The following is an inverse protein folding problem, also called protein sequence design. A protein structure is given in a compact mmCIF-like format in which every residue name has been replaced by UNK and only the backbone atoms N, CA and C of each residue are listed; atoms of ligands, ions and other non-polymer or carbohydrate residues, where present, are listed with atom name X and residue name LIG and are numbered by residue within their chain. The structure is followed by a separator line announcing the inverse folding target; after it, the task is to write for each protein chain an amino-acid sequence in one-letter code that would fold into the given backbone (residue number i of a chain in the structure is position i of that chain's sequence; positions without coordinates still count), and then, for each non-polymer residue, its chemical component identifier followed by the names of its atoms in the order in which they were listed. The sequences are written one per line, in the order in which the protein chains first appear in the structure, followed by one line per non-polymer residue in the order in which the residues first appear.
data_IF_326843046756
#
_entry.id   IF_326843046756
#
_cell.length_a   1.000
_cell.length_b   1.000
_cell.length_c   1.000
_cell.angle_alpha   90.00
_cell.angle_beta   90.00
_cell.angle_gamma   90.00
#
_symmetry.space_group_name_H-M   'P 1'
#
loop_
_entity.id
_entity.type
_entity.pdbx_description
1 polymer ?
#
# COMPACT_ATOMS: atom_id res chain seq x y z
N UNK A 1 -11.54 11.56 -2.56
CA UNK A 1 -11.69 13.23 -2.07
C UNK A 1 -10.03 13.62 -2.39
N UNK A 2 -10.17 14.80 -3.10
CA UNK A 2 -9.23 15.25 -3.34
C UNK A 2 -7.82 15.80 -2.60
N UNK A 3 -8.32 15.45 -1.51
CA UNK A 3 -7.32 15.59 -0.10
C UNK A 3 -6.39 14.61 -0.33
N UNK A 4 -6.62 13.32 -0.40
CA UNK A 4 -5.56 12.27 0.04
C UNK A 4 -4.87 12.39 -1.42
N UNK A 5 -4.95 12.25 -2.25
CA UNK A 5 -4.22 12.47 -3.51
C UNK A 5 -3.08 13.73 -3.51
N UNK A 6 -3.71 14.90 -3.04
CA UNK A 6 -2.51 15.98 -2.53
C UNK A 6 -1.83 15.19 -1.28
N UNK A 7 -2.25 14.88 -0.33
CA UNK A 7 -1.20 14.21 0.42
C UNK A 7 -0.41 12.95 -0.10
N UNK A 8 -0.61 11.98 -0.95
CA UNK A 8 0.16 11.24 -1.33
C UNK A 8 1.56 12.03 -2.31
N UNK A 9 1.20 13.35 -3.26
CA UNK A 9 1.67 13.52 -4.13
C UNK A 9 2.80 14.21 -3.16
N UNK A 10 2.40 14.90 -1.95
CA UNK A 10 3.36 15.91 -1.35
C UNK A 10 4.63 14.69 -0.75
N UNK A 11 4.11 13.50 -0.09
CA UNK A 11 4.57 12.30 0.29
C UNK A 11 5.59 11.90 -0.89
N UNK A 12 5.66 12.31 -1.37
CA UNK A 12 6.17 11.38 -2.76
C UNK A 12 7.07 12.38 -3.49
N UNK A 13 7.13 13.43 -3.46
CA UNK A 13 7.91 15.03 -3.74
C UNK A 13 9.03 14.96 -2.51
N UNK A 14 8.83 14.13 -0.93
CA UNK A 14 10.23 14.63 -0.26
C UNK A 14 10.75 13.10 -0.31
N UNK A 15 10.29 11.86 -1.26
CA UNK A 15 10.84 10.69 -1.01
C UNK A 15 12.28 11.10 -1.76
N UNK A 16 13.16 10.07 -0.86
CA UNK A 16 14.40 10.01 -1.62
C UNK A 16 14.52 9.58 -3.04
N UNK A 17 15.51 9.95 -4.18
CA UNK A 17 15.68 9.27 -5.09
C UNK A 17 15.55 8.31 -5.12
N UNK A 18 15.83 7.47 -4.46
CA UNK A 18 16.36 5.45 -4.42
C UNK A 18 14.59 5.18 -4.15
N UNK A 19 13.88 5.74 -3.40
CA UNK A 19 12.65 5.19 -3.39
C UNK A 19 11.80 5.31 -4.78
N UNK A 20 11.90 6.81 -4.83
CA UNK A 20 11.06 6.87 -6.19
C UNK A 20 11.42 6.10 -7.54
N UNK A 21 13.11 5.88 -7.25
CA UNK A 21 13.20 5.10 -8.43
C UNK A 21 12.89 3.45 -8.40
N UNK A 22 13.02 3.16 -6.95
CA UNK A 22 12.42 1.96 -6.51
C UNK A 22 10.48 1.59 -6.75
N UNK A 23 10.01 2.85 -6.73
CA UNK A 23 8.44 2.51 -6.94
C UNK A 23 8.31 2.62 -8.79
N UNK A 24 9.24 3.41 -9.27
CA UNK A 24 8.85 3.30 -10.78
C UNK A 24 9.70 2.25 -11.63
N UNK A 25 10.40 1.49 -10.62
CA UNK A 25 11.54 0.46 -10.92
C UNK A 25 10.54 -0.87 -12.25
N UNK A 26 10.81 -1.08 -13.65
CA UNK A 26 10.51 -2.49 -14.06
C UNK A 26 11.29 -3.20 -13.27
N UNK A 27 11.96 -3.28 -12.47
CA UNK A 27 12.28 -4.34 -11.53
C UNK A 27 11.35 -4.66 -10.73
N UNK A 28 11.04 -3.53 -10.14
CA UNK A 28 9.96 -3.90 -9.15
C UNK A 28 9.21 -4.62 -9.66
N UNK A 29 8.50 -3.65 -10.75
CA UNK A 29 6.91 -4.07 -11.60
C UNK A 29 7.15 -5.79 -11.57
N UNK A 30 8.40 -6.57 -12.38
CA UNK A 30 8.40 -7.74 -12.73
C UNK A 30 8.26 -8.47 -11.60
N UNK A 31 9.37 -7.97 -10.47
CA UNK A 31 9.59 -8.94 -9.33
C UNK A 31 7.73 -9.22 -8.72
N UNK A 32 6.72 -8.02 -8.52
CA UNK A 32 5.88 -8.12 -7.93
C UNK A 32 4.92 -9.46 -9.05
N UNK A 33 4.81 -8.50 -10.42
CA UNK A 33 4.28 -10.28 -11.28
C UNK A 33 4.72 -11.14 -11.15
N UNK A 34 6.10 -11.49 -11.51
CA UNK A 34 6.44 -12.76 -10.81
C UNK A 34 6.21 -14.01 -9.74
N UNK A 35 6.46 -13.07 -8.39
CA UNK A 35 5.85 -13.35 -7.18
C UNK A 35 4.37 -13.94 -6.74
N UNK A 36 2.98 -12.52 -7.74
CA UNK A 36 1.73 -13.03 -7.59
C UNK A 36 1.99 -14.68 -8.84
N UNK A 37 2.42 -14.19 -9.92
CA UNK A 37 2.16 -15.39 -10.67
C UNK A 37 2.25 -17.02 -9.97
N UNK A 38 3.73 -16.69 -9.38
CA UNK A 38 3.82 -18.45 -8.40
C UNK A 38 3.39 -18.81 -7.79
N UNK A 39 2.44 -17.76 -6.72
CA UNK A 39 1.42 -17.37 -5.79
C UNK A 39 -0.16 -18.19 -6.29
N UNK A 40 -0.26 -17.67 -7.89
CA UNK A 40 -1.48 -17.81 -8.29
C UNK A 40 -2.47 -17.13 -7.48
N UNK A 41 -2.27 -15.27 -7.73
CA UNK A 41 -2.80 -14.68 -7.14
C UNK A 41 -2.51 -13.56 -8.67
N UNK A 42 -4.08 -13.22 -8.64
CA UNK A 42 -4.50 -12.62 -9.94
C UNK A 42 -4.30 -11.15 -9.65
N UNK A 43 -4.36 -10.72 -8.06
CA UNK A 43 -5.18 -9.42 -7.97
C UNK A 43 -3.24 -8.30 -7.64
N UNK A 44 -2.30 -8.75 -9.02
CA UNK A 44 -1.46 -8.21 -8.98
C UNK A 44 -0.85 -6.94 -8.76
N UNK A 45 -2.51 -5.77 -9.30
CA UNK A 45 -2.68 -4.24 -8.89
C UNK A 45 -2.62 -4.07 -7.39
N UNK A 46 -3.76 -5.23 -6.67
CA UNK A 46 -3.64 -4.99 -5.06
C UNK A 46 -2.14 -4.61 -4.74
N UNK A 47 -1.05 -5.97 -4.92
CA UNK A 47 0.26 -6.45 -4.43
C UNK A 47 0.51 -5.13 -4.55
N UNK A 48 0.55 -4.32 -5.64
CA UNK A 48 1.86 -3.46 -6.36
C UNK A 48 1.31 -2.50 -5.74
N UNK A 49 0.11 -1.60 -5.13
CA UNK A 49 -0.37 -0.95 -4.58
C UNK A 49 0.20 -1.06 -2.68
N UNK A 50 0.17 -1.86 -2.52
CA UNK A 50 0.74 -2.20 -1.12
C UNK A 50 2.24 -2.17 -0.90
N UNK A 51 2.57 -2.62 -1.77
CA UNK A 51 4.23 -2.33 -2.20
C UNK A 51 4.58 -0.97 -2.18
N UNK A 52 4.34 -0.10 -3.25
CA UNK A 52 4.40 0.93 -3.30
C UNK A 52 3.69 2.11 -1.94
N UNK A 53 3.08 1.63 -1.08
CA UNK A 53 2.90 2.13 0.44
C UNK A 53 3.77 2.13 1.39
N UNK A 54 4.59 0.83 1.36
CA UNK A 54 5.48 0.30 1.90
C UNK A 54 6.57 1.16 1.38
N UNK A 55 6.85 1.24 0.18
CA UNK A 55 8.23 1.87 -0.47
C UNK A 55 8.17 3.76 -0.32
N UNK A 56 6.95 4.02 0.18
CA UNK A 56 6.56 5.58 0.32
C UNK A 56 6.47 6.13 1.95
N UNK A 57 6.70 4.32 2.75
CA UNK A 57 6.91 4.64 4.20
C UNK A 57 5.73 4.59 5.02
N UNK A 58 4.65 4.32 4.59
CA UNK A 58 3.22 4.71 4.69
C UNK A 58 3.20 3.12 5.50
N UNK A 59 3.39 2.16 5.20
CA UNK A 59 3.30 0.62 5.33
C UNK A 59 4.69 -0.16 6.10
N UNK A 60 4.82 -0.58 7.32
CA UNK A 60 6.04 -1.49 7.50
C UNK A 60 5.93 -2.97 6.99
N UNK A 61 7.36 -3.17 6.46
CA UNK A 61 7.77 -4.20 5.78
C UNK A 61 6.96 -5.61 6.80
N UNK A 62 6.99 -5.40 8.15
CA UNK A 62 6.80 -6.45 9.01
C UNK A 62 5.18 -6.66 8.96
N UNK A 63 3.89 -5.32 9.03
CA UNK A 63 3.26 -5.47 8.69
C UNK A 63 2.55 -6.31 7.47
N UNK A 64 3.26 -5.79 6.03
CA UNK A 64 3.00 -5.74 4.83
C UNK A 64 2.12 -7.75 4.65
N UNK A 65 2.96 -8.90 5.65
CA UNK A 65 2.27 -9.86 5.54
C UNK A 65 0.78 -10.21 5.27
N UNK A 66 0.33 -9.50 6.53
CA UNK A 66 -1.09 -9.13 7.47
C UNK A 66 -1.60 -8.17 6.61
N UNK A 67 -1.19 -7.60 5.62
CA UNK A 67 -2.23 -6.90 4.57
C UNK A 67 -2.18 -7.86 3.50
N UNK A 68 -1.60 -8.37 3.31
CA UNK A 68 -2.35 -9.59 2.30
C UNK A 68 -2.76 -10.74 2.60
N UNK A 69 -2.47 -11.00 3.84
CA UNK A 69 -3.34 -11.82 4.22
C UNK A 69 -5.42 -11.36 4.58
N UNK A 70 -5.25 -10.57 4.65
CA UNK A 70 -6.50 -9.32 4.83
C UNK A 70 -6.87 -9.31 3.75
N UNK A 71 -6.56 -8.68 2.65
CA UNK A 71 -6.82 -7.91 2.06
C UNK A 71 -7.16 -8.79 0.36
N UNK A 72 -6.41 -9.96 0.59
CA UNK A 72 -6.30 -10.77 -0.69
C UNK A 72 -7.08 -12.16 -0.30
N UNK A 73 -7.43 -12.13 0.95
CA UNK A 73 -7.87 -13.46 1.79
C UNK A 73 -7.24 -14.41 1.68
N UNK A 74 -5.86 -14.17 1.22
CA UNK A 74 -4.49 -15.43 1.16
C UNK A 74 -4.45 -16.28 2.85
N UNK A 75 -4.27 -17.44 2.50
CA UNK A 75 -4.17 -17.99 3.81
C UNK A 75 -2.48 -17.33 4.27
N UNK A 76 -2.09 -17.70 5.50
CA UNK A 76 -1.03 -17.05 6.63
C UNK A 76 0.18 -17.28 5.52
N UNK A 77 0.32 -18.39 5.05
CA UNK A 77 1.67 -19.24 4.60
C UNK A 77 1.99 -18.80 3.29
N UNK A 78 0.50 -18.57 2.27
CA UNK A 78 1.02 -18.09 1.25
C UNK A 78 1.55 -16.49 1.50
N UNK A 79 0.77 -15.74 1.99
CA UNK A 79 1.21 -14.40 2.29
C UNK A 79 2.16 -14.23 3.08
N UNK A 80 3.16 -15.02 3.86
CA UNK A 80 3.92 -15.01 4.49
C UNK A 80 4.95 -15.07 3.13
N UNK A 81 5.04 -16.65 2.60
CA UNK A 81 5.79 -16.27 1.41
C UNK A 81 5.99 -15.33 0.47
N UNK A 82 5.31 -14.99 -0.20
CA UNK A 82 5.13 -13.74 -0.74
C UNK A 82 5.81 -12.20 0.12
N UNK A 83 5.21 -12.19 1.02
CA UNK A 83 5.51 -11.12 1.54
C UNK A 83 7.49 -11.43 2.07
N UNK A 84 7.83 -12.54 2.11
CA UNK A 84 9.54 -12.59 2.41
C UNK A 84 9.78 -12.26 1.24
N UNK A 85 9.52 -12.99 0.11
CA UNK A 85 9.81 -13.17 -1.53
C UNK A 85 10.02 -11.39 -1.39
N UNK A 86 9.25 -10.55 -1.42
CA UNK A 86 9.25 -9.29 -1.85
C UNK A 86 10.15 -8.63 -0.79
N UNK A 87 9.87 -8.54 0.19
CA UNK A 87 10.85 -7.98 1.16
C UNK A 87 12.33 -8.46 1.31
N UNK A 88 12.69 -9.45 0.22
CA UNK A 88 14.49 -9.36 -0.16
C UNK A 88 13.86 -9.00 -1.18
N UNK A 89 13.74 -8.95 -2.30
CA UNK A 89 13.90 -8.51 -3.98
C UNK A 89 13.36 -6.83 -4.00
N UNK A 90 12.70 -6.49 -3.34
CA UNK A 90 12.14 -5.02 -3.20
C UNK A 90 12.40 -4.50 -2.00
N UNK A 91 11.92 -4.53 -1.06
CA UNK A 91 12.54 -3.58 0.50
C UNK A 91 13.77 -3.87 0.78
N UNK A 92 14.47 -5.12 0.58
CA UNK A 92 15.83 -4.96 1.47
C UNK A 92 16.68 -4.08 0.61
N UNK A 93 16.58 -4.29 -0.71
CA UNK A 93 17.66 -2.67 -1.39
C UNK A 93 18.15 -1.23 -1.19
N UNK A 94 16.40 -1.35 -0.53
CA UNK A 94 15.78 0.01 -0.17
C UNK A 94 16.03 0.15 1.12
N UNK A 95 16.00 -0.93 2.12
CA UNK A 95 16.12 -0.52 3.31
C UNK A 95 16.37 0.57 4.65
N UNK A 96 18.21 1.03 3.98
CA UNK A 96 18.33 1.78 4.52
C UNK A 96 17.71 3.23 4.75
N UNK A 97 17.84 3.57 2.96
CA UNK A 97 16.99 4.72 2.38
C UNK A 97 15.24 4.73 3.53
N UNK A 98 14.63 4.23 3.51
CA UNK A 98 13.60 3.85 4.22
C UNK A 98 13.45 4.13 5.51
N UNK A 99 14.41 3.51 6.23
CA UNK A 99 14.68 3.76 7.48
C UNK A 99 15.02 5.08 8.26
N UNK A 100 15.95 5.63 6.89
CA UNK A 100 16.54 7.38 7.18
C UNK A 100 15.49 8.24 7.29
N UNK A 101 14.59 7.98 5.81
CA UNK A 101 13.52 8.83 5.48
C UNK A 101 11.91 8.61 7.07
N UNK A 102 11.87 7.60 7.05
CA UNK A 102 11.11 7.60 8.58
C UNK A 102 11.21 8.06 9.55
N UNK A 103 13.22 8.25 9.65
CA UNK A 103 13.45 8.95 10.60
C UNK A 103 13.36 10.65 11.24
N UNK A 104 13.61 10.84 9.50
CA UNK A 104 13.47 11.91 9.19
C UNK A 104 12.78 12.58 9.60
N UNK A 105 11.65 12.33 8.54
CA UNK A 105 10.17 12.76 8.49
C UNK A 105 9.24 12.59 9.98
N UNK A 106 9.68 11.61 10.99
CA UNK A 106 8.71 11.14 11.75
C UNK A 106 7.65 10.57 11.46
N UNK A 107 7.02 10.20 10.48
CA UNK A 107 6.40 9.39 10.04
C UNK A 107 5.87 8.57 11.27
N UNK A 108 4.87 9.28 12.07
CA UNK A 108 4.09 7.91 13.09
C UNK A 108 3.53 6.65 12.06
N UNK A 109 3.81 5.91 11.78
CA UNK A 109 2.80 4.91 11.40
C UNK A 109 1.81 4.65 12.14
N UNK A 110 0.72 5.05 11.94
CA UNK A 110 -0.47 4.83 12.45
C UNK A 110 -0.37 3.12 12.01
N UNK A 111 -0.76 2.01 13.03
CA UNK A 111 -0.45 0.68 13.07
C UNK A 111 -1.41 0.35 12.13
N UNK A 112 -1.41 -0.82 11.83
CA UNK A 112 -2.57 -2.22 11.12
C UNK A 112 -4.06 -1.25 11.32
N UNK A 113 -4.31 -1.02 12.56
CA UNK A 113 -6.11 -0.99 13.29
C UNK A 113 -5.94 0.94 12.60
N UNK A 114 -5.33 1.60 12.30
CA UNK A 114 -5.68 2.71 12.17
C UNK A 114 -5.66 3.00 10.23
N UNK A 115 -4.89 2.49 9.59
CA UNK A 115 -5.37 1.92 8.47
C UNK A 115 -6.87 1.48 8.05
N UNK A 116 -7.03 0.38 8.69
CA UNK A 116 -8.36 -0.10 8.91
C UNK A 116 -9.66 0.82 9.02
N UNK A 117 -9.50 1.80 9.91
CA UNK A 117 -10.53 2.50 10.31
C UNK A 117 -10.90 3.50 9.26
N UNK A 118 -9.35 4.27 8.52
CA UNK A 118 -9.45 5.17 7.65
C UNK A 118 -10.38 4.63 6.17
N UNK A 119 -9.91 3.23 6.25
CA UNK A 119 -10.56 2.52 4.52
C UNK A 119 -11.91 2.01 5.08
N UNK A 120 -12.33 1.93 6.18
CA UNK A 120 -13.55 1.61 6.42
C UNK A 120 -14.50 3.40 6.51
N UNK A 121 -14.29 4.18 6.93
CA UNK A 121 -14.78 5.09 6.75
C UNK A 121 -14.70 5.68 5.52
N UNK A 122 -14.06 5.87 4.79
CA UNK A 122 -13.98 6.06 2.88
C UNK A 122 -14.84 5.45 2.64
N UNK A 123 -15.29 3.81 2.95
CA UNK A 123 -16.23 2.99 2.29
C UNK A 123 -17.40 2.86 2.74
N UNK A 124 -17.71 3.41 3.61
CA UNK A 124 -19.16 4.33 4.45
C UNK A 124 -19.21 5.80 3.67
N UNK A 125 -17.94 6.30 4.01
CA UNK A 125 -19.24 7.53 3.03
C UNK A 125 -19.44 7.79 1.66
N UNK A 126 -18.61 7.05 1.16
CA UNK A 126 -18.36 6.53 -0.70
C UNK A 126 -20.03 5.68 -0.80
N UNK A 127 -20.61 4.78 -0.18
CA UNK A 127 -21.37 4.33 0.11
C UNK A 127 -23.03 5.15 0.67
N UNK A 128 -22.87 6.18 1.23
CA UNK A 128 -23.57 7.29 1.85
C UNK A 128 -23.75 8.17 0.41
N UNK A 129 -23.19 8.69 0.15
CA UNK A 129 -22.70 9.45 -1.16
C UNK A 129 -23.42 8.86 -2.58
N UNK A 130 -23.22 7.66 -3.18
CA UNK A 130 -24.27 6.70 -3.48
C UNK A 130 -25.63 6.57 -3.20
N UNK A 131 -26.35 6.55 -2.27
CA UNK A 131 -27.40 6.34 -1.97
C UNK A 131 -28.48 8.44 -1.84
N UNK A 132 -27.53 9.38 -1.67
CA UNK A 132 -28.28 10.35 -1.84
C UNK A 132 -28.19 11.26 -3.03
N UNK A 133 -28.14 10.34 -4.12
CA UNK A 133 -28.43 10.70 -5.27
C UNK A 133 -29.57 10.78 -6.13
N UNK A 134 -30.22 10.23 -5.30
CA UNK A 134 -31.82 9.61 -5.55
C UNK A 134 -33.36 10.23 -4.45
N UNK A 135 -32.74 11.22 -3.93
CA UNK A 135 -33.79 12.38 -3.48
C UNK A 135 -34.41 13.38 -4.53
N UNK A 136 -34.92 12.56 -5.38
CA UNK A 136 -35.81 13.76 -6.86
C UNK A 136 -36.31 15.04 -5.98
N UNK A 137 -36.26 15.97 -6.19
CA UNK A 137 -37.52 17.39 -5.68
C UNK A 137 -38.70 16.35 -6.10
N UNK A 138 -39.22 16.29 -4.93
CA UNK A 138 -41.28 16.31 -5.23
C UNK A 138 -41.33 17.87 -4.82
N UNK A 139 -41.43 18.70 -5.88
CA UNK A 139 -42.54 19.43 -6.46
C UNK A 139 -42.48 20.12 -7.90
#
# INVERSE_FOLDING_TARGET
MPEKQELLWELYKKLPEELKEAIFSEKTALAVWDICEKNEVEETDVVAKYVGQVLMGLLLPEDFAGVLEKELELKKEAAGRMAQEINRLIFYPVKECLTAFRQGEQIATPGPAAIEEQEKEEEKTAYEKRRDSYREPIE
#
